data_IF_528114730700
#
_entry.id   IF_528114730700
#
_cell.length_a   1.000
_cell.length_b   1.000
_cell.length_c   1.000
_cell.angle_alpha   90.00
_cell.angle_beta   90.00
_cell.angle_gamma   90.00
#
_symmetry.space_group_name_H-M   'P 1'
#
loop_
_entity.id
_entity.type
_entity.pdbx_description
1 polymer ?
#
# COMPACT_ATOMS: atom_id res chain seq x y z
N UNK A 1 -3.55 22.49 3.42
CA UNK A 1 -3.77 23.65 3.64
C UNK A 1 -2.56 24.51 3.78
N UNK A 2 -1.42 24.00 4.69
CA UNK A 2 0.32 24.33 4.46
C UNK A 2 0.56 24.03 3.31
N UNK A 3 0.41 22.71 2.63
CA UNK A 3 1.13 21.92 1.31
C UNK A 3 0.64 22.91 0.20
N UNK A 4 -0.52 22.81 -0.06
CA UNK A 4 -1.00 23.63 -0.80
C UNK A 4 -0.34 25.33 -0.57
N UNK A 5 -0.56 25.98 -0.52
CA UNK A 5 0.01 27.16 0.23
C UNK A 5 1.78 27.15 -0.37
N UNK A 6 2.41 26.16 0.41
CA UNK A 6 3.81 26.04 -0.07
C UNK A 6 4.21 26.20 -1.00
N UNK A 7 3.32 25.14 -2.34
CA UNK A 7 3.91 25.20 -3.50
C UNK A 7 3.21 26.58 -4.00
N UNK A 8 1.63 26.61 -3.72
CA UNK A 8 1.41 27.96 -4.38
C UNK A 8 2.49 28.94 -4.50
N UNK A 9 2.92 28.98 -3.21
CA UNK A 9 4.47 30.15 -2.85
C UNK A 9 5.51 30.14 -3.77
N UNK A 10 5.47 28.56 -4.27
CA UNK A 10 7.22 28.29 -5.04
C UNK A 10 6.93 27.94 -6.23
N UNK A 11 6.25 28.06 -6.57
CA UNK A 11 5.64 27.58 -8.01
C UNK A 11 6.64 27.87 -9.07
N UNK A 12 7.25 29.38 -9.23
CA UNK A 12 7.99 29.98 -9.68
C UNK A 12 9.78 29.12 -10.25
N UNK A 13 9.92 28.50 -8.81
CA UNK A 13 11.30 27.76 -8.72
C UNK A 13 11.42 26.51 -9.55
N UNK A 14 9.94 26.15 -9.86
CA UNK A 14 9.51 24.91 -10.21
C UNK A 14 9.58 24.25 -11.75
N UNK A 15 10.07 25.58 -12.49
CA UNK A 15 10.50 25.57 -13.95
C UNK A 15 8.97 24.37 -14.58
N UNK A 16 7.85 25.22 -14.59
CA UNK A 16 7.13 24.82 -14.68
C UNK A 16 6.70 23.20 -14.78
N UNK A 17 6.72 22.37 -13.84
CA UNK A 17 5.73 21.44 -13.30
C UNK A 17 4.63 21.63 -13.11
N UNK A 18 3.92 20.63 -13.35
CA UNK A 18 2.52 20.90 -12.48
C UNK A 18 2.13 20.03 -11.52
N UNK A 19 1.90 20.86 -10.46
CA UNK A 19 1.84 20.43 -9.00
C UNK A 19 0.13 20.12 -8.54
N UNK A 20 -0.48 19.12 -8.27
CA UNK A 20 -2.00 18.75 -7.60
C UNK A 20 -1.34 18.34 -6.32
N UNK A 21 -1.86 19.00 -5.35
CA UNK A 21 -1.93 18.34 -4.01
C UNK A 21 -3.51 17.86 -3.46
N UNK A 22 -4.09 16.78 -3.45
CA UNK A 22 -4.79 16.12 -2.91
C UNK A 22 -5.30 16.24 -1.27
N UNK A 23 -6.06 16.01 -0.62
CA UNK A 23 -6.55 15.56 0.55
C UNK A 23 -7.33 14.60 0.45
N UNK A 24 -6.72 13.28 1.01
CA UNK A 24 -8.06 12.38 1.33
C UNK A 24 -9.36 12.02 1.31
N UNK A 25 -9.37 13.44 2.66
CA UNK A 25 -10.94 13.69 3.09
C UNK A 25 -11.82 13.91 2.22
N UNK A 26 -11.52 14.62 0.95
CA UNK A 26 -12.21 14.82 -0.35
C UNK A 26 -12.35 13.82 -1.19
N UNK A 27 -12.48 12.63 -0.66
CA UNK A 27 -12.72 11.54 -1.92
C UNK A 27 -13.64 10.82 -0.94
N UNK A 28 -14.99 11.12 -1.85
CA UNK A 28 -16.39 10.84 -0.99
C UNK A 28 -16.25 9.17 -1.74
N UNK A 29 -15.34 8.62 -2.37
CA UNK A 29 -15.27 6.99 -2.33
C UNK A 29 -14.60 6.44 -1.47
N UNK A 30 -13.56 7.03 -0.70
CA UNK A 30 -13.04 6.51 0.22
C UNK A 30 -13.65 6.24 2.11
N UNK A 31 -14.81 5.72 1.99
CA UNK A 31 -15.59 5.32 3.26
C UNK A 31 -15.54 4.08 3.37
N UNK A 32 -16.31 3.24 4.34
CA UNK A 32 -16.32 2.48 5.01
C UNK A 32 -17.24 1.04 4.41
N UNK A 33 -17.97 1.77 3.46
CA UNK A 33 -18.91 0.99 2.82
C UNK A 33 -17.80 0.11 1.47
N UNK A 34 -16.96 0.79 0.76
CA UNK A 34 -16.06 0.43 0.16
C UNK A 34 -14.66 -0.40 0.49
N UNK A 35 -14.22 0.70 1.46
CA UNK A 35 -12.55 0.21 1.87
C UNK A 35 -12.80 -0.60 3.09
N UNK A 36 -12.22 -1.91 2.77
CA UNK A 36 -12.59 -2.86 4.18
C UNK A 36 -12.28 -2.12 5.21
N UNK A 37 -10.43 -1.84 5.20
CA UNK A 37 -9.46 -1.30 6.29
C UNK A 37 -10.57 -0.25 6.82
N UNK A 38 -11.34 0.90 6.38
CA UNK A 38 -12.18 1.95 7.32
C UNK A 38 -13.32 1.09 7.64
N UNK A 39 -13.86 0.24 7.11
CA UNK A 39 -14.82 -0.83 7.95
C UNK A 39 -14.25 -1.61 9.32
N UNK A 40 -13.19 -2.13 8.87
CA UNK A 40 -12.50 -2.88 10.34
C UNK A 40 -12.01 -1.69 11.45
N UNK A 41 -12.28 -0.31 11.12
CA UNK A 41 -11.41 1.05 12.33
C UNK A 41 -13.54 1.59 12.67
N UNK A 42 -13.94 0.98 12.17
CA UNK A 42 -15.17 1.26 12.53
C UNK A 42 -15.79 0.33 13.81
N UNK A 43 -15.33 -0.65 13.79
CA UNK A 43 -15.20 -2.27 14.76
C UNK A 43 -14.60 -1.91 16.28
N UNK A 44 -15.51 -2.11 17.53
CA UNK A 44 -14.64 -2.06 18.78
C UNK A 44 -13.37 -2.52 19.14
N UNK A 45 -13.18 -3.48 18.58
CA UNK A 45 -12.49 -4.98 19.17
C UNK A 45 -11.36 -4.35 18.10
N UNK A 46 -11.31 -3.96 17.17
CA UNK A 46 -10.18 -3.17 16.00
C UNK A 46 -9.65 -1.60 16.74
N UNK A 47 -10.80 -0.98 17.48
CA UNK A 47 -10.62 0.08 17.67
C UNK A 47 -9.77 -0.27 19.09
N UNK A 48 -10.24 -1.05 20.07
CA UNK A 48 -9.34 -1.61 21.39
C UNK A 48 -8.07 -1.92 21.18
N UNK A 49 -7.83 -2.90 20.01
CA UNK A 49 -6.80 -3.46 19.89
C UNK A 49 -5.66 -1.86 19.44
N UNK A 50 -5.93 -1.38 18.77
CA UNK A 50 -5.16 -0.51 18.42
C UNK A 50 -5.00 0.94 19.46
N UNK A 51 -6.16 1.25 19.69
CA UNK A 51 -5.55 2.33 20.64
C UNK A 51 -6.19 2.62 22.14
N UNK A 52 -6.43 0.98 22.78
CA UNK A 52 -6.18 1.03 24.03
C UNK A 52 -5.08 1.25 24.55
N UNK A 53 -4.98 2.16 24.90
CA UNK A 53 -4.05 2.89 25.99
C UNK A 53 -4.15 2.09 27.98
N UNK A 54 -3.19 1.29 27.85
CA UNK A 54 -2.97 0.30 29.34
C UNK A 54 -4.08 -0.61 29.63
N UNK A 55 -4.75 -1.40 29.47
CA UNK A 55 -5.65 -2.38 30.23
C UNK A 55 -5.94 -3.56 29.47
N UNK A 56 -4.54 -3.83 28.89
CA UNK A 56 -4.36 -5.25 28.04
C UNK A 56 -3.35 -5.97 28.84
N UNK A 57 -3.33 -6.87 29.39
CA UNK A 57 -2.45 -7.80 30.27
C UNK A 57 -1.32 -8.23 29.88
N UNK A 58 -0.80 -7.49 29.02
CA UNK A 58 1.03 -7.83 28.33
C UNK A 58 0.76 -8.61 27.23
N UNK A 59 -0.03 -8.89 26.84
CA UNK A 59 -0.46 -9.96 25.42
C UNK A 59 -0.59 -9.40 24.13
N UNK A 60 -0.72 -7.83 23.56
CA UNK A 60 -0.32 -6.85 23.14
C UNK A 60 0.83 -6.42 23.09
N UNK A 61 2.04 -6.63 21.76
CA UNK A 61 3.26 -5.90 22.51
C UNK A 61 3.44 -4.25 21.50
N UNK A 62 3.68 -3.51 22.49
CA UNK A 62 3.53 -2.34 22.11
C UNK A 62 3.76 -1.74 20.62
N UNK A 63 4.92 -2.48 20.09
CA UNK A 63 5.13 -2.33 18.57
C UNK A 63 3.79 -2.19 17.80
N UNK A 64 3.08 -3.03 17.94
CA UNK A 64 1.25 -3.34 17.45
C UNK A 64 0.60 -2.17 17.61
N UNK A 65 0.88 -0.91 18.64
CA UNK A 65 -0.17 -0.20 19.08
C UNK A 65 0.01 1.10 18.22
N UNK A 66 0.82 1.04 17.29
CA UNK A 66 0.53 2.36 16.15
C UNK A 66 0.21 2.81 15.34
N UNK A 67 -0.82 3.77 15.26
CA UNK A 67 -1.88 4.33 14.68
C UNK A 67 -1.18 4.47 12.94
N UNK A 68 -0.11 4.44 12.59
CA UNK A 68 0.00 4.92 11.44
C UNK A 68 -0.10 3.69 10.33
N UNK A 69 -0.11 2.12 11.25
CA UNK A 69 -0.44 1.27 10.60
C UNK A 69 -2.03 1.03 9.86
N UNK A 70 -2.60 2.12 10.50
CA UNK A 70 -3.99 2.18 10.19
C UNK A 70 -4.03 3.33 9.42
N UNK A 71 -3.06 4.70 9.20
CA UNK A 71 -3.13 5.69 8.07
C UNK A 71 -3.57 5.67 7.12
N UNK A 72 -4.51 5.85 6.66
CA UNK A 72 -5.46 5.67 5.05
C UNK A 72 -5.11 6.01 4.48
N UNK A 73 -3.78 7.36 4.46
CA UNK A 73 -2.14 7.85 3.32
C UNK A 73 -1.84 6.59 3.05
N UNK A 74 -1.55 5.81 3.70
CA UNK A 74 -0.35 4.04 3.55
C UNK A 74 -1.16 3.43 3.01
N UNK A 75 -3.07 3.35 2.94
CA UNK A 75 -3.44 2.10 2.16
C UNK A 75 -4.12 3.16 1.07
N UNK A 76 -3.86 4.23 0.10
CA UNK A 76 -3.97 4.74 -0.92
C UNK A 76 -3.36 4.25 -1.98
N UNK A 77 -2.15 3.77 -1.88
CA UNK A 77 -1.34 3.18 -2.57
C UNK A 77 -2.03 2.15 -3.37
N UNK A 78 -3.32 1.42 -2.61
CA UNK A 78 -4.20 0.30 -3.60
C UNK A 78 -5.23 1.28 -4.07
N UNK A 79 -5.19 2.19 -3.98
CA UNK A 79 -6.60 2.53 -4.65
C UNK A 79 -6.43 4.09 -5.89
N UNK A 80 -5.04 4.07 -6.27
CA UNK A 80 -4.19 4.87 -7.30
C UNK A 80 -5.03 4.97 -8.68
N UNK A 81 -5.94 3.94 -9.09
CA UNK A 81 -6.80 3.98 -10.36
C UNK A 81 -7.96 4.63 -10.08
N UNK A 82 -8.18 4.66 -8.73
CA UNK A 82 -9.63 5.38 -8.09
C UNK A 82 -9.32 7.15 -7.94
N UNK A 83 -7.77 7.42 -7.85
CA UNK A 83 -7.55 8.82 -7.70
C UNK A 83 -6.93 9.20 -8.75
N UNK A 84 -7.04 8.60 -9.77
CA UNK A 84 -5.97 9.10 -11.28
C UNK A 84 -6.87 8.44 -12.46
N UNK A 85 -8.08 8.16 -12.16
CA UNK A 85 -9.08 7.20 -13.57
C UNK A 85 -8.49 7.43 -14.89
N UNK A 86 -8.04 8.54 -15.11
CA UNK A 86 -7.25 9.38 -16.48
C UNK A 86 -6.43 8.77 -17.07
N UNK A 87 -5.40 8.04 -15.86
CA UNK A 87 -4.01 7.89 -16.35
C UNK A 87 -3.51 6.73 -16.47
N UNK A 88 -2.87 5.97 -17.40
CA UNK A 88 -2.32 5.06 -17.80
C UNK A 88 -1.04 4.48 -17.10
N UNK A 89 -0.42 4.96 -16.55
CA UNK A 89 0.76 4.43 -15.60
C UNK A 89 1.37 5.82 -14.93
N UNK A 90 1.35 5.19 -13.38
CA UNK A 90 2.34 6.14 -12.46
C UNK A 90 3.46 5.60 -12.42
N UNK A 91 4.09 6.29 -11.68
CA UNK A 91 5.74 6.43 -11.38
C UNK A 91 5.09 6.83 -9.51
N UNK A 92 5.20 5.73 -8.65
CA UNK A 92 4.80 6.17 -7.47
C UNK A 92 6.11 6.18 -6.90
N UNK A 93 6.06 7.02 -5.90
CA UNK A 93 7.26 7.43 -4.64
C UNK A 93 6.36 7.38 -3.11
N UNK A 94 7.07 7.03 -2.22
CA UNK A 94 6.89 7.12 -1.01
C UNK A 94 7.00 8.37 -0.30
N UNK A 95 6.88 9.28 0.37
CA UNK A 95 7.36 10.82 1.03
C UNK A 95 8.53 10.89 1.57
N UNK A 96 9.42 9.81 2.20
CA UNK A 96 10.73 9.60 2.43
C UNK A 96 11.41 9.40 1.28
N UNK A 97 11.69 9.42 -0.23
CA UNK A 97 12.38 9.27 -1.16
C UNK A 97 13.31 10.69 -1.57
N UNK A 98 14.26 10.20 -1.90
CA UNK A 98 15.17 11.27 -2.50
C UNK A 98 15.22 10.86 -4.06
N UNK A 99 14.71 11.63 -5.26
CA UNK A 99 15.54 11.29 -6.30
C UNK A 99 16.91 12.13 -6.53
N UNK A 100 17.53 11.47 -7.05
CA UNK A 100 19.16 11.73 -7.62
C UNK A 100 19.43 11.98 -9.27
N UNK A 101 18.21 11.02 -9.99
CA UNK A 101 18.36 10.97 -11.26
C UNK A 101 16.83 11.38 -11.74
N UNK A 102 16.91 11.55 -13.14
CA UNK A 102 16.21 11.30 -13.98
C UNK A 102 15.18 10.42 -14.33
N UNK A 103 14.02 10.27 -14.10
CA UNK A 103 12.99 9.25 -13.90
C UNK A 103 11.99 8.91 -15.36
N UNK A 104 12.18 9.33 -16.67
CA UNK A 104 11.40 9.77 -17.51
C UNK A 104 11.75 8.08 -18.45
N UNK A 105 12.73 7.56 -18.27
CA UNK A 105 13.12 6.34 -18.69
C UNK A 105 12.15 5.09 -17.65
N UNK A 106 11.80 5.38 -16.92
CA UNK A 106 10.72 4.30 -16.17
C UNK A 106 9.37 4.01 -16.66
N UNK A 107 9.09 5.31 -17.45
CA UNK A 107 7.71 5.26 -18.28
C UNK A 107 7.58 4.33 -18.99
N UNK A 108 8.87 4.56 -19.82
CA UNK A 108 9.23 3.75 -20.90
C UNK A 108 9.39 2.12 -21.11
N UNK A 109 9.23 1.56 -19.65
CA UNK A 109 9.77 0.39 -19.30
C UNK A 109 8.52 -0.42 -19.54
N UNK A 110 8.89 -1.35 -20.42
CA UNK A 110 7.67 -2.54 -20.94
C UNK A 110 7.53 -3.26 -19.41
N UNK A 111 6.05 -3.76 -18.72
CA UNK A 111 6.03 -4.27 -17.58
C UNK A 111 5.77 -5.73 -18.17
N UNK A 112 5.61 -5.92 -19.45
CA UNK A 112 5.20 -7.31 -19.91
C UNK A 112 4.15 -7.50 -19.12
N UNK A 113 2.92 -7.15 -19.41
CA UNK A 113 1.80 -6.89 -19.03
C UNK A 113 1.46 -7.17 -17.31
N UNK A 114 2.70 -7.02 -16.51
CA UNK A 114 2.46 -6.93 -15.19
C UNK A 114 1.85 -5.35 -14.92
N UNK A 115 1.61 -5.89 -13.41
CA UNK A 115 0.76 -4.38 -13.24
C UNK A 115 1.47 -3.56 -12.18
N UNK A 116 2.90 -3.97 -11.74
CA UNK A 116 3.79 -3.53 -10.95
C UNK A 116 5.36 -3.87 -11.23
N UNK A 117 5.99 -2.56 -11.63
CA UNK A 117 7.11 -3.05 -11.63
C UNK A 117 7.94 -2.05 -10.88
N UNK A 118 9.03 -3.29 -9.42
CA UNK A 118 9.49 -2.75 -8.45
C UNK A 118 10.87 -3.34 -8.29
N UNK A 119 11.78 -2.99 -7.43
CA UNK A 119 13.29 -3.20 -6.97
C UNK A 119 12.86 -4.48 -6.21
N UNK A 120 13.50 -5.76 -6.73
CA UNK A 120 13.36 -6.51 -5.47
C UNK A 120 14.31 -6.39 -4.60
N UNK A 121 13.97 -6.96 -3.00
CA UNK A 121 14.57 -7.09 -1.73
C UNK A 121 15.24 -8.10 -1.58
N UNK A 122 14.87 -9.19 -1.57
CA UNK A 122 15.05 -10.16 -1.51
C UNK A 122 16.64 -10.76 -1.58
N UNK A 123 17.39 -10.29 -0.74
CA UNK A 123 19.02 -10.50 -0.88
C UNK A 123 19.05 -11.46 0.93
N UNK A 124 20.37 -12.23 0.80
CA UNK A 124 20.67 -13.49 1.25
C UNK A 124 19.86 -13.59 2.59
N UNK A 125 20.15 -12.67 3.41
CA UNK A 125 19.30 -12.57 5.01
C UNK A 125 18.23 -11.86 5.04
N UNK A 126 17.17 -11.32 4.07
CA UNK A 126 15.68 -10.45 4.24
C UNK A 126 14.98 -10.34 3.16
N UNK A 127 13.74 -10.36 3.50
CA UNK A 127 12.85 -10.37 2.39
C UNK A 127 11.60 -11.06 1.94
N UNK A 128 12.17 -12.68 1.62
CA UNK A 128 11.28 -13.38 1.30
C UNK A 128 9.81 -13.42 1.76
N UNK A 129 8.80 -14.01 1.24
CA UNK A 129 7.16 -13.96 1.75
C UNK A 129 6.93 -14.80 3.55
N UNK A 130 8.01 -16.00 3.61
CA UNK A 130 7.60 -16.38 4.35
C UNK A 130 7.77 -15.60 5.93
N UNK A 131 8.60 -14.33 5.59
CA UNK A 131 8.62 -12.93 7.13
C UNK A 131 8.00 -12.47 7.10
N UNK A 132 6.87 -12.12 6.09
CA UNK A 132 6.07 -11.77 6.18
C UNK A 132 4.22 -12.45 6.83
N UNK A 133 4.37 -13.36 5.98
CA UNK A 133 3.04 -14.48 6.16
C UNK A 133 2.98 -15.73 7.14
N UNK A 134 2.23 -15.66 7.89
CA UNK A 134 1.86 -16.65 8.44
C UNK A 134 1.54 -18.39 7.38
N UNK A 135 2.60 -19.09 7.24
CA UNK A 135 2.80 -19.96 6.20
C UNK A 135 2.09 -21.03 7.25
N UNK A 136 1.47 -21.39 9.00
CA UNK A 136 0.87 -22.26 9.10
C UNK A 136 -0.35 -22.02 9.08
N UNK A 137 -1.08 -20.77 8.55
CA UNK A 137 -2.08 -20.58 8.27
C UNK A 137 -2.35 -21.50 6.77
N UNK A 138 -3.27 -22.66 6.65
CA UNK A 138 -3.79 -23.23 5.17
C UNK A 138 -4.50 -22.34 4.12
N UNK A 139 -4.93 -20.70 4.34
CA UNK A 139 -5.35 -20.34 3.16
C UNK A 139 -3.93 -19.41 2.49
N UNK A 140 -2.54 -19.43 3.41
CA UNK A 140 -1.38 -18.97 2.93
C UNK A 140 -0.91 -19.55 2.41
N UNK A 141 -0.39 -21.00 2.67
CA UNK A 141 0.42 -21.85 2.32
C UNK A 141 -0.25 -22.58 0.70
N UNK A 142 -1.66 -22.83 0.42
CA UNK A 142 -2.42 -22.77 -0.83
C UNK A 142 -2.31 -22.26 -1.63
N UNK A 143 -1.08 -21.12 -1.83
CA UNK A 143 -1.48 -19.82 -2.19
C UNK A 143 -0.26 -19.04 -2.90
N UNK A 144 0.38 -19.07 -1.67
CA UNK A 144 1.67 -17.99 -2.21
C UNK A 144 3.03 -19.14 -2.14
N UNK A 145 3.92 -19.04 -2.84
CA UNK A 145 5.23 -19.60 -2.48
C UNK A 145 6.26 -19.30 -1.22
N UNK A 146 6.37 -19.65 0.10
CA UNK A 146 7.58 -19.15 0.98
C UNK A 146 8.23 -18.45 0.28
N UNK A 147 9.22 -18.87 -0.01
CA UNK A 147 10.30 -18.85 -1.18
C UNK A 147 10.16 -17.52 -2.09
N UNK A 148 9.06 -17.14 -2.58
CA UNK A 148 8.66 -15.85 -3.09
C UNK A 148 9.85 -14.60 -3.20
N UNK A 149 10.29 -13.92 -3.76
CA UNK A 149 11.09 -12.66 -3.67
C UNK A 149 10.09 -11.75 -3.23
N UNK A 150 10.39 -10.81 -1.89
CA UNK A 150 9.60 -9.55 -1.23
C UNK A 150 10.15 -8.78 -2.36
N UNK A 151 9.47 -7.76 -2.48
CA UNK A 151 9.89 -6.04 -2.94
C UNK A 151 9.49 -5.56 -1.90
N UNK A 152 9.19 -3.72 -1.99
CA UNK A 152 9.37 -2.85 -0.92
C UNK A 152 8.45 -1.79 -1.74
N UNK A 153 7.42 -1.27 -1.12
CA UNK A 153 6.72 -0.17 -1.26
C UNK A 153 8.11 1.15 -0.85
N UNK A 154 8.21 2.24 -2.15
CA UNK A 154 9.30 3.21 -1.75
C UNK A 154 9.56 4.40 -3.47
N UNK A 155 9.60 3.00 -4.39
CA UNK A 155 9.22 3.54 -5.52
C UNK A 155 9.00 2.11 -6.04
N UNK A 156 7.75 2.34 -7.46
CA UNK A 156 7.09 1.50 -8.08
C UNK A 156 6.58 2.16 -9.15
N UNK A 157 6.77 1.25 -10.59
CA UNK A 157 5.79 1.39 -11.38
C UNK A 157 4.51 0.59 -11.94
N UNK A 158 3.46 1.72 -11.61
CA UNK A 158 2.17 0.88 -11.79
C UNK A 158 1.72 1.10 -13.37
N UNK A 159 1.04 0.06 -13.94
CA UNK A 159 0.48 -0.28 -15.34
C UNK A 159 -1.29 0.06 -14.63
N UNK A 160 -1.79 1.05 -15.24
CA UNK A 160 -3.07 1.54 -14.37
C UNK A 160 -4.39 1.01 -15.28
N UNK A 161 -3.80 0.31 -16.42
CA UNK A 161 -4.60 -0.41 -17.43
C UNK A 161 -4.97 -1.83 -16.96
N UNK A 162 -3.31 -2.22 -17.09
CA UNK A 162 -4.27 -3.17 -16.62
C UNK A 162 -3.88 -3.66 -14.91
N UNK A 163 -4.06 -2.89 -13.92
CA UNK A 163 -4.44 -2.51 -12.54
C UNK A 163 -6.15 -3.15 -12.66
N UNK A 164 -7.07 -1.89 -13.58
CA UNK A 164 -8.32 -2.09 -14.19
C UNK A 164 -8.87 -3.40 -14.37
N UNK A 165 -8.23 -3.74 -15.16
CA UNK A 165 -8.27 -4.78 -15.69
C UNK A 165 -8.36 -6.30 -14.90
N UNK A 166 -7.57 -6.34 -14.42
CA UNK A 166 -7.53 -7.88 -13.17
C UNK A 166 -8.15 -7.51 -11.74
N UNK A 167 -8.66 -5.96 -11.77
CA UNK A 167 -9.20 -5.89 -10.63
C UNK A 167 -8.23 -5.60 -9.37
N UNK A 168 -7.03 -5.21 -9.33
CA UNK A 168 -6.15 -5.31 -8.19
C UNK A 168 -6.34 -4.69 -6.98
N UNK A 169 -7.20 -3.41 -7.15
CA UNK A 169 -8.04 -3.14 -6.25
C UNK A 169 -9.14 -3.87 -5.31
N UNK A 170 -9.62 -4.84 -6.16
CA UNK A 170 -10.85 -5.74 -5.67
C UNK A 170 -10.08 -6.76 -5.17
N UNK A 171 -8.64 -7.32 -5.66
CA UNK A 171 -7.80 -8.24 -4.53
C UNK A 171 -7.76 -7.85 -3.34
N UNK A 172 -7.15 -6.47 -3.42
CA UNK A 172 -6.50 -6.14 -2.14
C UNK A 172 -7.91 -5.79 -0.56
N UNK A 173 -8.97 -5.96 -1.44
CA UNK A 173 -10.43 -5.56 -0.75
C UNK A 173 -10.35 -7.57 0.17
N UNK A 174 -10.30 -8.55 -0.85
CA UNK A 174 -10.14 -10.04 -0.42
C UNK A 174 -9.16 -9.83 0.63
N UNK A 175 -7.92 -9.66 0.44
CA UNK A 175 -6.98 -10.43 1.76
C UNK A 175 -7.50 -9.48 2.87
N UNK A 176 -7.84 -7.92 2.81
CA UNK A 176 -8.00 -7.29 3.92
C UNK A 176 -9.21 -8.03 4.43
N UNK A 177 -9.96 -8.68 3.96
CA UNK A 177 -11.36 -9.05 4.89
C UNK A 177 -10.47 -10.28 5.31
N UNK A 178 -10.00 -11.26 4.12
CA UNK A 178 -9.71 -12.79 5.03
C UNK A 178 -8.43 -12.61 6.17
N UNK A 179 -8.26 -11.36 6.44
CA UNK A 179 -7.20 -11.16 7.90
C UNK A 179 -8.10 -10.00 8.64
N UNK A 180 -9.46 -10.23 8.73
CA UNK A 180 -10.06 -9.24 10.14
C UNK A 180 -9.68 -10.11 11.42
N UNK A 181 -9.12 -11.25 11.38
CA UNK A 181 -8.71 -11.60 12.74
C UNK A 181 -7.09 -11.43 12.75
N UNK A 182 -6.61 -11.18 11.85
CA UNK A 182 -5.05 -10.69 11.89
C UNK A 182 -4.52 -12.05 12.12
N UNK A 183 -4.51 -12.89 11.24
CA UNK A 183 -4.07 -14.83 11.58
C UNK A 183 -3.21 -14.46 10.31
N UNK A 184 -3.23 -14.36 8.61
CA UNK A 184 -2.51 -14.27 8.16
C UNK A 184 -1.15 -13.64 7.75
N UNK A 185 -1.18 -12.42 8.76
CA UNK A 185 -0.39 -11.35 8.29
C UNK A 185 -0.51 -10.39 9.58
N UNK A 186 0.51 -9.60 10.46
CA UNK A 186 0.43 -9.33 11.55
C UNK A 186 0.49 -7.76 11.68
N UNK A 187 0.87 -6.67 10.46
CA UNK A 187 1.50 -5.72 10.63
C UNK A 187 1.88 -4.82 8.94
N UNK A 188 0.94 -3.46 8.98
CA UNK A 188 1.83 -2.85 7.88
C UNK A 188 1.07 -3.14 6.77
N UNK A 189 1.16 -2.52 5.18
CA UNK A 189 0.98 -2.67 3.88
C UNK A 189 1.55 -3.33 3.42
N UNK A 190 3.18 -3.92 3.84
CA UNK A 190 3.67 -4.31 2.69
C UNK A 190 3.03 -5.87 2.79
N UNK A 191 3.03 -6.62 3.47
CA UNK A 191 1.82 -7.76 3.80
C UNK A 191 0.95 -8.20 2.17
N UNK A 192 0.09 -7.34 2.54
CA UNK A 192 -0.95 -7.16 1.72
C UNK A 192 -0.63 -6.75 0.24
N UNK A 193 0.28 -5.85 -0.26
CA UNK A 193 0.88 -5.43 -1.17
C UNK A 193 1.43 -6.81 -1.65
N UNK A 194 2.07 -7.80 -0.91
CA UNK A 194 2.99 -8.68 -1.63
C UNK A 194 1.54 -10.05 -1.87
N UNK A 195 0.87 -9.95 -1.26
CA UNK A 195 -0.48 -11.01 -1.62
C UNK A 195 -1.14 -10.50 -2.60
N UNK A 196 -1.73 -8.94 -2.91
CA UNK A 196 -2.48 -8.42 -3.85
C UNK A 196 -1.64 -8.39 -5.15
N UNK A 197 -0.10 -7.98 -4.81
CA UNK A 197 0.46 -8.28 -6.53
C UNK A 197 1.01 -9.64 -6.71
N UNK A 198 0.88 -10.46 -6.12
CA UNK A 198 1.50 -12.01 -6.18
C UNK A 198 1.18 -12.74 -7.99
N UNK A 199 2.46 -12.93 -8.12
CA UNK A 199 2.15 -13.05 -10.23
C UNK A 199 2.20 -11.63 -10.91
N UNK A 200 2.26 -10.57 -10.60
CA UNK A 200 1.69 -9.60 -11.28
C UNK A 200 2.87 -8.34 -10.77
N UNK A 201 3.71 -8.70 -10.53
CA UNK A 201 4.96 -7.82 -10.05
C UNK A 201 6.35 -8.44 -11.47
#
# INVERSE_FOLDING_TARGET
AAMKAWFAMNMDNLRGVTVEVQKFEDFSWLNASYVPVLKQLQDSDTQSYYFSGHNDDGRTPIKFRNPKYLSMLNHLRFYIPEVFPALKKVVFLDDDVVVQKDLSGLFSIDLNKNVNGAVETCMETFHRYHKYLNYSHPLIRSHFDPDACGWAFGMNVFDLVEWRKRNVTGIYHYWQEKNVDRTLWKLGTLPPGLLTFYGLT
#
